data_IF_598086669412
#
_entry.id   IF_598086669412
#
_cell.length_a   1.000
_cell.length_b   1.000
_cell.length_c   1.000
_cell.angle_alpha   90.00
_cell.angle_beta   90.00
_cell.angle_gamma   90.00
#
_symmetry.space_group_name_H-M   'P 1'
#
loop_
_entity.id
_entity.type
_entity.pdbx_description
1 polymer ?
#
# COMPACT_ATOMS: atom_id res chain seq x y z
N UNK A 1 16.08 -19.06 22.82
CA UNK A 1 15.88 -19.71 21.73
C UNK A 1 14.51 -19.32 21.01
N UNK A 2 14.57 -18.48 20.00
CA UNK A 2 13.96 -19.38 18.56
C UNK A 2 14.53 -18.12 17.60
N UNK A 3 14.01 -18.68 16.42
CA UNK A 3 14.55 -18.32 15.05
C UNK A 3 15.99 -18.93 14.55
N UNK A 4 15.93 -19.53 14.51
CA UNK A 4 17.08 -20.13 13.38
C UNK A 4 15.74 -20.90 12.40
N UNK A 5 15.30 -20.11 11.47
CA UNK A 5 14.59 -20.78 10.03
C UNK A 5 15.41 -19.36 8.91
N UNK A 6 16.56 -19.07 8.87
CA UNK A 6 17.01 -18.34 7.52
C UNK A 6 16.95 -19.71 6.85
N UNK A 7 15.48 -20.14 6.24
CA UNK A 7 15.56 -20.50 4.95
C UNK A 7 16.41 -19.77 3.74
N UNK A 8 17.46 -20.08 3.36
CA UNK A 8 18.23 -19.64 2.25
C UNK A 8 16.98 -20.14 1.02
N UNK A 9 16.50 -18.61 0.95
CA UNK A 9 15.78 -18.24 -0.24
C UNK A 9 17.21 -18.01 -1.31
N UNK A 10 17.55 -18.93 -2.22
CA UNK A 10 18.32 -18.58 -2.81
C UNK A 10 18.33 -17.48 -3.66
N UNK A 11 19.36 -16.58 -3.29
CA UNK A 11 18.85 -15.35 -3.92
C UNK A 11 19.20 -15.44 -5.34
N UNK A 12 17.79 -15.61 -5.78
CA UNK A 12 17.82 -15.48 -7.34
C UNK A 12 18.31 -13.95 -8.02
N UNK A 13 18.58 -13.85 -8.76
CA UNK A 13 19.09 -12.10 -9.10
C UNK A 13 17.94 -11.40 -9.06
N UNK A 14 17.99 -10.44 -8.50
CA UNK A 14 16.66 -9.44 -8.53
C UNK A 14 16.66 -8.95 -9.84
N UNK A 15 15.31 -9.41 -10.47
CA UNK A 15 15.33 -8.33 -11.95
C UNK A 15 15.55 -7.27 -11.87
N UNK A 16 16.44 -6.04 -12.79
CA UNK A 16 16.39 -5.25 -12.66
C UNK A 16 14.92 -4.65 -13.72
N UNK A 17 15.33 -3.47 -13.67
CA UNK A 17 14.64 -2.99 -14.52
C UNK A 17 15.07 -3.05 -16.22
N UNK A 18 16.38 -3.03 -16.12
CA UNK A 18 17.01 -3.27 -17.24
C UNK A 18 16.43 -4.88 -17.99
N UNK A 19 16.81 -5.40 -17.08
CA UNK A 19 16.56 -6.78 -17.39
C UNK A 19 14.78 -6.99 -17.98
N UNK A 20 14.08 -6.65 -17.30
CA UNK A 20 12.34 -6.61 -17.07
C UNK A 20 12.46 -5.88 -19.20
N UNK A 21 12.64 -4.87 -18.93
CA UNK A 21 12.93 -4.32 -20.59
C UNK A 21 13.53 -4.82 -21.67
N UNK A 22 15.06 -6.01 -21.05
CA UNK A 22 15.48 -6.53 -22.44
C UNK A 22 14.58 -7.65 -23.04
N UNK A 23 14.26 -8.33 -21.78
CA UNK A 23 12.89 -9.51 -21.88
C UNK A 23 11.86 -9.24 -22.53
N UNK A 24 10.85 -7.91 -22.34
CA UNK A 24 9.96 -7.96 -23.02
C UNK A 24 10.10 -6.49 -24.68
N UNK A 25 11.47 -6.29 -24.70
CA UNK A 25 11.72 -5.97 -25.86
C UNK A 25 11.92 -7.11 -27.14
N UNK A 26 12.62 -7.94 -26.10
CA UNK A 26 13.29 -9.92 -27.23
C UNK A 26 11.59 -10.29 -27.56
N UNK A 27 10.87 -10.11 -26.62
CA UNK A 27 9.36 -10.82 -26.85
C UNK A 27 8.38 -10.06 -28.00
N UNK A 28 8.61 -8.47 -27.62
CA UNK A 28 8.29 -7.62 -28.92
C UNK A 28 8.50 -8.19 -30.38
N UNK A 29 10.12 -7.93 -30.16
CA UNK A 29 10.46 -8.58 -31.32
C UNK A 29 10.46 -9.61 -32.38
N UNK A 30 9.97 -11.00 -31.04
CA UNK A 30 9.74 -12.32 -31.64
C UNK A 30 7.94 -12.24 -31.99
N UNK A 31 7.03 -10.91 -31.61
CA UNK A 31 5.85 -10.68 -32.40
C UNK A 31 5.46 -9.84 -33.34
N UNK A 32 7.14 -9.14 -33.74
CA UNK A 32 6.69 -7.95 -34.87
C UNK A 32 6.71 -9.10 -36.12
N UNK A 33 7.46 -10.37 -36.26
CA UNK A 33 7.46 -11.59 -36.85
C UNK A 33 5.98 -11.11 -37.52
N UNK A 34 5.32 -11.30 -37.04
CA UNK A 34 3.64 -12.22 -37.24
C UNK A 34 3.39 -10.68 -37.69
N UNK A 35 3.12 -9.67 -37.34
CA UNK A 35 3.03 -8.22 -37.45
C UNK A 35 3.34 -8.24 -39.29
N UNK A 36 4.49 -8.54 -39.80
CA UNK A 36 5.05 -8.43 -41.06
C UNK A 36 4.70 -9.48 -41.84
N UNK A 37 3.84 -10.36 -41.28
CA UNK A 37 3.68 -11.37 -42.36
C UNK A 37 1.79 -10.87 -42.36
N UNK A 38 1.38 -9.89 -41.61
CA UNK A 38 -0.19 -9.17 -41.68
C UNK A 38 0.12 -8.34 -42.48
N UNK A 39 0.89 -7.39 -42.23
CA UNK A 39 1.38 -6.11 -43.44
C UNK A 39 1.49 -6.72 -44.73
N UNK A 40 1.99 -7.91 -44.70
CA UNK A 40 2.27 -8.45 -46.47
C UNK A 40 1.29 -9.03 -47.03
N UNK A 41 0.81 -9.99 -46.56
CA UNK A 41 -0.61 -10.23 -46.67
C UNK A 41 -2.01 -9.18 -46.95
N UNK A 42 -1.38 -7.78 -46.01
CA UNK A 42 -2.63 -7.03 -46.69
C UNK A 42 -2.15 -5.96 -47.93
N UNK A 43 -1.24 -5.58 -47.77
CA UNK A 43 -0.59 -4.97 -48.75
C UNK A 43 -0.87 -5.92 -50.16
N UNK A 44 -0.67 -6.80 -50.41
CA UNK A 44 -1.04 -8.06 -51.14
C UNK A 44 -2.62 -8.31 -51.83
N UNK A 45 -3.07 -8.45 -50.72
CA UNK A 45 -4.77 -8.00 -50.87
C UNK A 45 -5.11 -6.83 -51.55
N UNK A 46 -4.71 -5.77 -51.14
CA UNK A 46 -4.89 -4.46 -51.77
C UNK A 46 -4.72 -4.08 -53.44
N UNK A 47 -3.26 -4.86 -53.20
CA UNK A 47 -3.10 -5.13 -54.66
C UNK A 47 -3.96 -6.14 -55.64
N UNK A 48 -4.41 -7.19 -55.47
CA UNK A 48 -5.29 -8.00 -55.92
C UNK A 48 -6.75 -7.51 -55.91
N UNK A 49 -7.04 -6.73 -54.97
CA UNK A 49 -8.62 -5.60 -55.15
C UNK A 49 -8.45 -4.19 -56.16
N UNK A 50 -7.24 -4.04 -56.17
CA UNK A 50 -6.82 -3.04 -57.20
C UNK A 50 -6.84 -3.36 -58.64
N UNK A 51 -5.92 -4.78 -58.68
CA UNK A 51 -6.38 -5.00 -60.07
C UNK A 51 -7.91 -5.84 -60.63
N UNK A 52 -8.62 -6.07 -59.67
CA UNK A 52 -9.76 -6.42 -59.95
C UNK A 52 -11.25 -5.54 -60.19
N UNK A 53 -10.80 -3.66 -59.30
CA UNK A 53 -11.43 -3.04 -59.56
C UNK A 53 -11.13 -2.43 -60.91
N UNK A 54 -10.31 -2.85 -61.69
CA UNK A 54 -10.13 -2.18 -63.18
C UNK A 54 -11.45 -2.43 -64.27
N UNK A 55 -12.14 -1.35 -64.56
CA UNK A 55 -13.22 -1.94 -65.14
C UNK A 55 -13.05 -2.88 -66.03
N UNK A 56 -13.75 -3.86 -65.62
CA UNK A 56 -13.90 -5.37 -65.94
C UNK A 56 -14.51 -5.89 -67.54
N UNK A 57 -14.35 -4.43 -68.42
CA UNK A 57 -13.84 -4.48 -70.40
C UNK A 57 -12.37 -4.73 -70.56
N UNK A 58 -11.57 -4.23 -69.54
CA UNK A 58 -10.25 -4.11 -69.86
C UNK A 58 -9.92 -5.32 -69.10
N UNK A 59 -9.82 -5.97 -68.71
CA UNK A 59 -9.24 -7.31 -67.97
C UNK A 59 -8.64 -8.20 -68.70
N UNK A 60 -7.21 -7.83 -68.68
CA UNK A 60 -6.82 -8.75 -70.18
C UNK A 60 -6.23 -9.85 -68.97
N UNK A 61 -6.00 -11.04 -70.22
CA UNK A 61 -5.07 -12.80 -69.60
C UNK A 61 -4.17 -12.35 -68.68
N UNK A 62 -3.49 -11.95 -68.48
CA UNK A 62 -2.30 -10.98 -67.72
C UNK A 62 -2.64 -10.60 -66.67
N UNK A 63 -3.97 -9.70 -66.59
CA UNK A 63 -4.36 -9.76 -64.67
C UNK A 63 -4.88 -10.69 -64.62
N UNK A 64 -5.18 -11.44 -64.97
CA UNK A 64 -6.00 -13.10 -64.23
C UNK A 64 -4.80 -14.00 -64.08
N UNK A 65 -4.01 -13.86 -64.44
CA UNK A 65 -2.28 -14.62 -64.37
C UNK A 65 -1.96 -13.90 -63.25
N UNK A 66 -1.69 -12.48 -63.28
CA UNK A 66 -1.67 -12.09 -61.78
C UNK A 66 -2.11 -11.91 -60.74
N UNK A 67 -3.33 -11.83 -60.89
CA UNK A 67 -4.57 -12.44 -59.66
C UNK A 67 -4.72 -13.38 -59.00
N UNK A 68 -4.25 -14.39 -60.00
CA UNK A 68 -3.96 -15.99 -59.55
C UNK A 68 -2.50 -16.22 -58.64
N UNK A 69 -1.80 -15.53 -59.55
CA UNK A 69 -0.22 -15.53 -58.76
C UNK A 69 -0.11 -14.85 -57.30
N UNK A 70 -1.03 -13.74 -57.23
CA UNK A 70 -0.65 -13.54 -55.78
C UNK A 70 -1.72 -13.75 -54.79
N UNK A 71 -3.07 -14.02 -55.64
CA UNK A 71 -3.56 -14.99 -54.26
C UNK A 71 -3.16 -16.15 -54.05
N UNK A 72 -2.13 -16.88 -54.44
CA UNK A 72 -1.31 -18.08 -54.24
C UNK A 72 -0.21 -17.49 -53.08
N UNK A 73 0.61 -16.89 -53.47
CA UNK A 73 0.86 -16.20 -52.50
C UNK A 73 0.40 -15.50 -51.25
N UNK A 74 -0.73 -15.47 -51.22
CA UNK A 74 -1.05 -14.95 -49.92
C UNK A 74 -1.68 -16.08 -49.28
N UNK A 75 -2.19 -16.94 -50.46
CA UNK A 75 -2.18 -18.51 -49.27
C UNK A 75 -1.19 -19.01 -48.29
N UNK A 76 -0.21 -18.85 -49.58
CA UNK A 76 1.52 -19.69 -49.03
C UNK A 76 1.88 -18.72 -48.32
N UNK A 77 1.72 -17.08 -48.00
CA UNK A 77 1.67 -16.45 -46.86
C UNK A 77 1.47 -17.11 -45.15
N UNK A 78 -0.09 -17.12 -45.50
CA UNK A 78 -0.88 -17.54 -44.44
C UNK A 78 -0.85 -18.93 -44.08
N UNK A 79 -0.18 -19.87 -45.09
CA UNK A 79 0.09 -21.58 -44.09
C UNK A 79 1.62 -20.82 -43.41
N UNK A 80 2.37 -20.32 -43.84
CA UNK A 80 3.69 -19.99 -43.34
C UNK A 80 3.69 -19.10 -42.26
N UNK A 81 2.77 -18.37 -41.97
CA UNK A 81 1.83 -17.80 -41.19
C UNK A 81 1.54 -19.07 -39.71
N UNK A 82 1.04 -19.71 -39.92
CA UNK A 82 0.08 -20.91 -39.40
C UNK A 82 1.27 -21.32 -38.86
N UNK A 83 1.99 -22.20 -39.50
CA UNK A 83 3.03 -23.00 -39.23
C UNK A 83 3.95 -22.65 -38.59
N UNK A 84 3.67 -20.94 -38.08
CA UNK A 84 4.91 -20.81 -36.92
C UNK A 84 4.09 -20.34 -35.91
N UNK A 85 2.77 -19.72 -35.85
CA UNK A 85 1.96 -19.59 -34.81
C UNK A 85 1.78 -21.00 -34.03
N UNK A 86 1.41 -21.99 -34.76
CA UNK A 86 1.39 -23.63 -34.40
C UNK A 86 3.48 -23.69 -33.49
N UNK A 87 4.26 -23.37 -33.80
CA UNK A 87 5.42 -23.37 -33.70
C UNK A 87 6.29 -22.31 -32.44
N UNK A 88 5.67 -21.03 -32.40
CA UNK A 88 6.36 -20.60 -31.71
C UNK A 88 5.16 -19.35 -30.37
N UNK A 89 3.98 -19.55 -31.03
CA UNK A 89 3.11 -18.64 -29.85
C UNK A 89 3.08 -19.31 -28.43
N UNK A 90 3.44 -20.91 -28.91
CA UNK A 90 3.15 -21.20 -26.70
C UNK A 90 4.42 -20.85 -26.65
N UNK A 91 5.43 -21.02 -26.84
CA UNK A 91 6.96 -20.54 -26.48
C UNK A 91 6.77 -19.28 -25.77
N UNK A 92 6.55 -18.31 -26.80
CA UNK A 92 6.21 -16.73 -26.31
C UNK A 92 5.57 -16.48 -25.67
N UNK A 93 4.14 -17.13 -25.35
CA UNK A 93 3.19 -17.10 -24.19
C UNK A 93 3.82 -17.10 -22.56
N UNK A 94 4.29 -18.52 -23.09
CA UNK A 94 4.78 -19.30 -21.83
C UNK A 94 6.14 -18.02 -21.00
N UNK A 95 6.96 -17.63 -22.04
CA UNK A 95 8.29 -16.49 -21.29
C UNK A 95 7.33 -15.47 -21.07
N UNK A 96 6.27 -14.81 -21.90
CA UNK A 96 5.57 -13.77 -21.51
C UNK A 96 4.98 -13.86 -19.67
N UNK A 97 4.18 -15.15 -19.65
CA UNK A 97 3.74 -15.39 -18.43
C UNK A 97 4.93 -15.39 -17.23
N UNK A 98 5.85 -16.23 -17.71
CA UNK A 98 7.07 -16.24 -16.91
C UNK A 98 7.87 -14.49 -16.30
N UNK A 99 7.44 -13.94 -17.06
CA UNK A 99 8.10 -12.35 -16.67
C UNK A 99 7.76 -12.00 -15.26
N UNK A 100 8.40 -12.38 -14.26
CA UNK A 100 7.55 -11.89 -13.11
C UNK A 100 8.30 -10.78 -12.61
N UNK A 101 7.20 -9.68 -12.71
CA UNK A 101 7.57 -7.77 -12.50
C UNK A 101 7.35 -7.58 -11.02
N UNK A 102 6.90 -9.03 -10.19
CA UNK A 102 6.60 -8.49 -8.43
C UNK A 102 7.73 -8.39 -7.72
N UNK A 103 8.54 -9.30 -7.91
CA UNK A 103 10.17 -8.96 -7.24
C UNK A 103 10.58 -7.72 -7.39
N UNK A 104 10.50 -7.45 -8.62
CA UNK A 104 10.93 -5.61 -9.17
C UNK A 104 10.16 -4.72 -7.96
N UNK A 105 8.93 -4.78 -7.80
CA UNK A 105 7.81 -3.88 -7.21
C UNK A 105 8.29 -4.04 -5.75
N UNK A 106 8.51 -4.91 -5.26
CA UNK A 106 8.25 -5.70 -4.10
C UNK A 106 9.67 -5.31 -3.28
N UNK A 107 10.35 -5.09 -4.09
CA UNK A 107 12.15 -4.83 -3.45
C UNK A 107 12.49 -3.56 -4.06
N UNK A 108 11.97 -2.76 -5.07
CA UNK A 108 11.54 -1.70 -5.29
C UNK A 108 10.99 -0.65 -4.32
N UNK A 109 10.18 -1.51 -3.77
CA UNK A 109 9.65 -0.04 -2.91
C UNK A 109 9.80 -0.21 -1.22
N UNK A 110 10.97 -1.19 -0.81
CA UNK A 110 11.97 -1.57 0.19
C UNK A 110 12.96 -0.93 -0.12
N UNK A 111 13.51 -0.91 -0.83
CA UNK A 111 14.60 0.11 -1.28
C UNK A 111 14.43 1.32 -1.58
N UNK A 112 13.48 1.84 -1.76
CA UNK A 112 13.17 3.36 -2.09
C UNK A 112 12.95 4.28 -1.01
N UNK A 113 14.32 5.77 -1.28
CA UNK A 113 14.52 6.21 -0.06
C UNK A 113 13.70 7.25 0.34
N UNK A 114 12.63 7.65 -0.23
CA UNK A 114 11.71 8.50 -0.10
C UNK A 114 10.88 7.64 1.04
N UNK A 115 10.20 6.37 0.42
CA UNK A 115 9.89 5.14 1.50
C UNK A 115 10.12 5.48 2.84
N UNK A 116 11.56 4.57 2.51
CA UNK A 116 12.61 4.36 3.92
C UNK A 116 12.58 5.63 5.05
N UNK A 117 12.58 6.88 4.73
CA UNK A 117 12.61 8.29 5.21
C UNK A 117 11.48 8.79 5.59
N UNK A 118 10.52 8.21 4.71
CA UNK A 118 9.00 8.47 5.52
C UNK A 118 8.99 7.47 6.56
N UNK A 119 8.89 6.20 6.80
CA UNK A 119 9.22 5.17 7.78
C UNK A 119 10.29 5.60 9.07
N UNK A 120 10.86 6.11 9.00
CA UNK A 120 11.92 6.48 9.65
C UNK A 120 11.24 7.92 10.50
N UNK A 121 11.12 9.25 9.21
CA UNK A 121 9.86 9.99 10.28
C UNK A 121 8.80 9.57 10.69
N UNK A 122 7.73 8.69 10.65
CA UNK A 122 6.73 8.37 11.11
C UNK A 122 7.05 7.76 12.96
N UNK A 123 8.60 6.97 13.00
CA UNK A 123 8.69 6.08 13.84
C UNK A 123 9.25 7.59 14.92
N UNK A 124 10.14 8.31 14.33
CA UNK A 124 10.64 9.32 15.34
C UNK A 124 9.40 10.17 16.14
N UNK A 125 7.84 10.49 15.18
CA UNK A 125 7.00 11.00 15.34
C UNK A 125 6.26 10.22 16.48
N UNK A 126 5.62 9.34 16.29
CA UNK A 126 5.75 8.37 17.27
C UNK A 126 6.05 8.28 18.47
N UNK A 127 7.33 8.42 18.82
CA UNK A 127 8.31 8.34 19.77
C UNK A 127 8.19 9.28 20.65
N UNK A 128 7.59 10.93 19.55
CA UNK A 128 7.27 11.74 20.71
C UNK A 128 6.44 12.24 20.93
N UNK A 129 5.30 11.47 19.98
CA UNK A 129 3.98 11.36 20.48
C UNK A 129 3.63 10.61 22.05
N UNK A 130 4.35 9.63 22.10
CA UNK A 130 4.69 9.23 23.14
C UNK A 130 4.81 9.50 24.56
N UNK A 131 5.59 10.71 24.50
CA UNK A 131 6.77 11.51 25.55
C UNK A 131 5.58 12.24 25.84
N UNK A 132 5.16 12.76 24.70
CA UNK A 132 3.80 13.94 24.95
C UNK A 132 2.77 13.73 26.10
N UNK A 133 2.20 12.26 25.51
CA UNK A 133 1.25 11.91 25.88
C UNK A 133 1.79 11.43 27.80
N UNK A 134 2.76 10.71 28.11
CA UNK A 134 3.49 10.56 29.23
C UNK A 134 3.39 11.97 29.96
N UNK A 135 4.34 13.21 29.25
CA UNK A 135 4.63 14.19 30.29
C UNK A 135 2.70 15.24 30.48
N UNK A 136 2.17 14.87 29.54
CA UNK A 136 0.61 15.28 30.15
C UNK A 136 0.05 14.60 30.94
N UNK A 137 0.03 13.32 31.04
CA UNK A 137 -0.38 12.92 32.11
C UNK A 137 0.36 12.70 33.30
N UNK A 138 1.28 13.21 33.76
CA UNK A 138 2.64 13.46 34.41
C UNK A 138 2.21 15.13 34.89
N UNK A 139 1.86 16.25 33.82
CA UNK A 139 1.47 17.65 34.18
C UNK A 139 0.03 17.26 34.91
N UNK A 140 -1.05 16.35 34.39
CA UNK A 140 -1.80 16.54 34.96
C UNK A 140 -2.60 16.05 36.38
N UNK A 141 -1.47 15.11 36.79
CA UNK A 141 -1.44 14.47 38.11
C UNK A 141 -0.87 15.53 38.70
N UNK A 142 0.37 16.06 38.77
CA UNK A 142 0.75 17.46 39.66
C UNK A 142 -0.02 18.44 39.87
N UNK A 143 -0.80 18.79 38.64
CA UNK A 143 -1.71 19.64 39.02
C UNK A 143 -2.95 19.19 39.59
N UNK A 144 -3.10 17.89 39.62
CA UNK A 144 -4.33 17.76 40.74
C UNK A 144 -4.09 17.44 41.87
N UNK A 145 -2.81 17.05 42.48
CA UNK A 145 -2.14 17.13 43.33
C UNK A 145 -1.89 18.38 44.10
N UNK A 146 -1.32 19.40 42.93
CA UNK A 146 -1.33 20.84 43.85
C UNK A 146 -2.85 21.39 44.06
N UNK A 147 -3.81 21.55 43.33
CA UNK A 147 -5.17 21.44 43.58
C UNK A 147 -6.22 21.04 45.12
N UNK A 148 -5.31 19.71 45.09
CA UNK A 148 -5.77 18.98 46.73
C UNK A 148 -4.64 19.72 48.09
N UNK A 149 -3.41 19.93 47.25
CA UNK A 149 -2.63 20.56 48.51
C UNK A 149 -3.14 22.11 48.91
N UNK A 150 -3.85 23.15 47.57
CA UNK A 150 -4.33 24.12 48.29
C UNK A 150 -5.29 24.22 49.00
N UNK A 151 -6.46 23.00 48.33
CA UNK A 151 -7.66 22.98 49.36
C UNK A 151 -7.57 22.15 51.04
N UNK A 152 -6.13 21.57 51.01
CA UNK A 152 -5.78 21.13 52.59
C UNK A 152 -5.00 22.60 53.56
N UNK A 153 -4.74 23.31 52.41
CA UNK A 153 -4.38 24.71 53.36
C UNK A 153 -5.27 25.50 53.20
N UNK A 154 -6.54 25.48 53.37
CA UNK A 154 -7.67 26.29 53.98
C UNK A 154 -7.93 25.60 55.60
N UNK A 155 -7.37 24.52 56.09
CA UNK A 155 -7.83 24.11 57.13
C UNK A 155 -8.90 22.66 56.99
N UNK A 156 -9.54 22.62 55.93
CA UNK A 156 -10.78 22.07 56.10
C UNK A 156 -10.56 20.47 56.08
N UNK A 157 -9.50 19.92 56.34
CA UNK A 157 -8.99 18.84 56.77
C UNK A 157 -8.82 19.03 58.78
N UNK A 158 -8.73 19.79 59.10
CA UNK A 158 -8.64 20.16 60.55
C UNK A 158 -10.51 20.62 61.05
N UNK A 159 -10.80 20.94 59.80
CA UNK A 159 -12.53 21.02 60.26
C UNK A 159 -12.77 20.27 60.76
N UNK A 160 -12.97 18.94 59.92
CA UNK A 160 -13.20 17.62 59.56
C UNK A 160 -12.35 16.48 60.58
N UNK A 161 -11.20 16.65 60.84
CA UNK A 161 -10.59 16.11 61.98
C UNK A 161 -11.54 16.70 63.49
N UNK A 162 -11.65 18.01 63.61
CA UNK A 162 -12.74 18.51 64.65
C UNK A 162 -13.92 17.61 64.63
N UNK A 163 -14.29 17.99 63.84
CA UNK A 163 -15.94 16.94 64.12
C UNK A 163 -16.35 16.00 64.17
N UNK A 164 -14.76 15.35 63.88
CA UNK A 164 -14.95 13.24 63.72
C UNK A 164 -14.71 13.41 65.41
N UNK A 165 -13.74 14.20 66.02
CA UNK A 165 -13.48 14.20 67.45
C UNK A 165 -14.56 14.36 68.45
N UNK A 166 -15.71 14.79 67.85
CA UNK A 166 -17.17 15.36 68.97
C UNK A 166 -17.88 13.97 69.04
N UNK A 167 -17.89 13.58 70.51
CA UNK A 167 -18.78 12.21 70.56
C UNK A 167 -20.11 12.20 70.29
N UNK A 168 -20.36 13.39 70.37
CA UNK A 168 -22.28 13.53 69.90
C UNK A 168 -22.19 13.18 68.77
N UNK A 169 -21.50 13.48 67.63
CA UNK A 169 -21.52 13.75 66.38
C UNK A 169 -21.23 12.21 65.73
N UNK A 170 -20.05 11.89 66.18
CA UNK A 170 -19.36 10.27 65.77
C UNK A 170 -20.59 9.25 66.41
N UNK A 171 -20.76 9.00 67.20
CA UNK A 171 -21.86 8.56 67.93
C UNK A 171 -23.08 8.11 67.51
N UNK A 172 -23.45 9.13 66.81
CA UNK A 172 -24.89 9.37 65.71
C UNK A 172 -24.54 9.20 63.91
N UNK A 173 -23.27 9.42 63.54
CA UNK A 173 -23.18 9.44 62.14
C UNK A 173 -22.07 8.92 61.24
N UNK A 174 -21.26 8.29 62.21
CA UNK A 174 -20.03 7.76 61.91
C UNK A 174 -18.80 9.08 61.40
N UNK A 175 -17.68 8.10 60.62
CA UNK A 175 -16.25 8.78 60.31
C UNK A 175 -17.08 9.93 59.61
N UNK A 176 -16.66 11.31 59.17
CA UNK A 176 -16.78 12.10 57.76
C UNK A 176 -15.21 12.14 57.06
N UNK A 177 -15.69 12.09 55.58
CA UNK A 177 -14.43 12.20 54.97
C UNK A 177 -14.43 13.88 54.52
N UNK A 178 -13.40 14.77 54.36
CA UNK A 178 -13.96 15.80 53.74
C UNK A 178 -13.41 15.51 51.89
N UNK A 179 -12.72 14.07 51.76
CA UNK A 179 -12.69 13.82 50.30
C UNK A 179 -11.29 14.52 49.43
N UNK A 180 -10.48 14.89 50.72
CA UNK A 180 -9.66 15.75 49.72
C UNK A 180 -8.41 14.80 49.54
N UNK A 181 -8.01 13.95 50.95
CA UNK A 181 -7.07 12.69 50.95
C UNK A 181 -7.47 11.72 49.91
N UNK A 182 -8.51 11.61 49.46
CA UNK A 182 -8.56 10.39 48.07
C UNK A 182 -8.85 11.01 46.63
N UNK A 183 -8.60 12.36 46.57
CA UNK A 183 -8.62 13.16 45.10
C UNK A 183 -7.21 12.67 44.88
N UNK A 184 -7.34 11.98 43.40
CA UNK A 184 -5.93 11.87 42.55
C UNK A 184 -6.05 12.43 41.39
N UNK A 185 -6.84 13.60 40.99
CA UNK A 185 -7.61 13.16 39.49
C UNK A 185 -8.54 12.47 39.08
N UNK A 186 -9.26 13.10 37.86
CA UNK A 186 -10.29 12.24 37.06
C UNK A 186 -9.10 10.85 36.20
N UNK A 187 -9.11 9.64 37.04
CA UNK A 187 -7.99 8.83 35.89
C UNK A 187 -8.88 8.50 34.42
N UNK A 188 -10.10 8.56 34.33
CA UNK A 188 -10.72 9.18 33.35
C UNK A 188 -10.11 10.13 31.82
N UNK A 189 -9.63 11.06 32.52
CA UNK A 189 -8.51 12.22 31.81
C UNK A 189 -7.65 11.46 31.30
N UNK A 190 -6.68 10.50 31.57
CA UNK A 190 -5.43 10.23 31.55
C UNK A 190 -5.11 9.63 29.91
N UNK A 191 -4.57 9.78 28.99
CA UNK A 191 -4.04 9.33 27.55
C UNK A 191 -3.47 7.80 27.59
N UNK A 192 -4.06 6.96 27.12
CA UNK A 192 -3.09 5.82 26.99
C UNK A 192 -1.88 5.87 25.31
N UNK A 193 -1.09 5.54 25.86
CA UNK A 193 -0.37 5.80 24.48
C UNK A 193 -0.31 4.38 23.70
N UNK A 194 -0.74 3.76 24.05
CA UNK A 194 -1.32 2.58 23.05
C UNK A 194 -2.47 2.52 22.30
N UNK A 195 -3.56 3.63 22.86
CA UNK A 195 -4.57 3.48 21.95
C UNK A 195 -4.47 4.09 20.34
N UNK A 196 -4.85 3.67 19.45
CA UNK A 196 -5.05 4.32 18.29
C UNK A 196 -5.04 5.91 18.26
N UNK A 197 -4.22 6.48 17.35
CA UNK A 197 -4.62 8.04 16.95
C UNK A 197 -5.83 9.09 17.09
N UNK A 198 -6.97 8.14 16.23
CA UNK A 198 -8.17 8.44 16.34
C UNK A 198 -8.97 8.59 17.72
N UNK A 199 -8.92 7.37 18.28
CA UNK A 199 -9.14 7.66 19.92
C UNK A 199 -8.48 8.41 20.70
N UNK A 200 -7.18 8.78 20.37
CA UNK A 200 -6.85 10.07 21.62
C UNK A 200 -7.47 10.79 21.26
N UNK A 201 -7.41 11.40 19.89
CA UNK A 201 -7.64 12.59 19.53
C UNK A 201 -9.36 12.58 19.85
N UNK A 202 -10.20 11.78 20.11
CA UNK A 202 -11.65 11.98 20.23
C UNK A 202 -11.40 12.12 21.24
N UNK A 203 -10.48 11.45 22.49
CA UNK A 203 -11.10 11.81 23.74
C UNK A 203 -10.02 12.92 24.40
N UNK A 204 -9.30 13.95 23.28
CA UNK A 204 -9.05 14.72 23.80
C UNK A 204 -10.22 16.07 23.48
N UNK A 205 -10.82 15.80 22.45
CA UNK A 205 -12.25 16.82 22.36
C UNK A 205 -13.30 16.65 23.37
N UNK A 206 -13.16 15.49 23.50
CA UNK A 206 -13.71 15.28 24.78
C UNK A 206 -13.49 16.19 26.24
N UNK A 207 -12.67 15.96 26.32
CA UNK A 207 -11.80 16.40 27.38
C UNK A 207 -11.98 18.50 27.06
N UNK A 208 -12.07 18.60 26.10
CA UNK A 208 -12.19 20.14 25.30
C UNK A 208 -13.36 20.57 25.33
N UNK A 209 -15.05 19.69 25.54
CA UNK A 209 -15.80 19.76 25.29
C UNK A 209 -16.51 19.88 23.81
N UNK A 210 -15.52 19.74 23.21
CA UNK A 210 -15.86 19.63 21.58
C UNK A 210 -16.44 18.47 20.89
#
# INVERSE_FOLDING_TARGET
MPFLFLERMEEKEMPTLQEIKDQVDNLRQQLAIFDGFDEEIKKTQEEVEYIKAKKAEMQTFEDFKAINSKEKYIADLREQKKKLECERVGDIATKAVGLSVTPYFKNGLEQDKTIKNQRQEIKQKSIELIELIENYNETYKNTAQKLVDEVLGTGIQELFDKINSLPEYTRKNGYVSCGVASYTGESNRYLDSTDTLGYIIGRIRLFEGE
#
